data_IF_747886441188
#
_entry.id   IF_747886441188
#
_cell.length_a   1.000
_cell.length_b   1.000
_cell.length_c   1.000
_cell.angle_alpha   90.00
_cell.angle_beta   90.00
_cell.angle_gamma   90.00
#
_symmetry.space_group_name_H-M   'P 1'
#
loop_
_entity.id
_entity.type
_entity.pdbx_description
1 polymer ?
#
# COMPACT_ATOMS: atom_id res chain seq x y z
N UNK A 1 8.98 -0.12 -1.79
CA UNK A 1 9.43 1.22 -0.93
C UNK A 1 8.27 2.31 -0.76
N UNK A 2 8.03 2.91 0.06
CA UNK A 2 7.39 4.01 0.44
C UNK A 2 7.40 5.34 -0.48
N UNK A 3 6.81 5.23 -1.35
CA UNK A 3 7.14 6.42 -2.23
C UNK A 3 6.29 8.08 -2.19
N UNK A 4 6.28 8.65 -3.10
CA UNK A 4 5.47 10.04 -3.10
C UNK A 4 5.46 10.77 -1.91
N UNK A 5 3.93 10.94 -1.21
CA UNK A 5 4.10 12.16 -0.05
C UNK A 5 4.15 11.61 1.48
N UNK A 6 4.51 10.40 0.93
CA UNK A 6 5.47 9.42 2.43
C UNK A 6 3.69 9.12 3.08
N UNK A 7 3.95 8.21 4.58
CA UNK A 7 3.23 8.19 5.24
C UNK A 7 2.85 8.53 6.52
N UNK A 8 1.61 9.04 6.98
CA UNK A 8 1.67 9.92 8.39
C UNK A 8 1.58 9.06 9.38
N UNK A 9 2.48 9.31 10.19
CA UNK A 9 3.08 9.39 11.90
C UNK A 9 3.09 10.12 12.80
N UNK A 10 2.67 9.45 14.05
CA UNK A 10 2.65 10.15 15.40
C UNK A 10 3.27 9.86 16.27
N UNK A 11 4.07 10.92 16.78
CA UNK A 11 5.81 10.48 17.90
C UNK A 11 4.86 11.15 19.34
N UNK A 12 4.46 9.98 20.38
CA UNK A 12 4.05 10.79 21.50
C UNK A 12 5.88 10.53 22.14
N UNK A 13 6.01 11.81 23.30
CA UNK A 13 7.07 11.76 23.59
C UNK A 13 6.79 11.74 25.04
N UNK A 14 6.69 10.89 26.27
CA UNK A 14 6.65 10.60 27.22
C UNK A 14 7.47 11.68 28.29
N UNK A 15 6.92 12.35 28.98
CA UNK A 15 7.23 13.10 30.55
C UNK A 15 8.44 14.80 29.64
N UNK A 16 8.01 15.24 28.21
CA UNK A 16 9.42 16.07 27.98
C UNK A 16 9.58 17.09 28.90
N UNK A 17 10.97 17.16 29.45
CA UNK A 17 11.49 18.25 29.75
C UNK A 17 11.41 19.54 28.86
N UNK A 18 11.02 19.57 27.90
CA UNK A 18 11.36 21.05 26.99
C UNK A 18 9.63 20.51 25.50
N UNK A 19 8.82 21.45 25.46
CA UNK A 19 7.65 21.11 25.20
C UNK A 19 7.42 21.97 23.56
N UNK A 20 8.43 22.77 24.09
CA UNK A 20 8.62 23.81 22.56
C UNK A 20 10.39 23.81 22.38
N UNK A 21 9.99 23.20 21.15
CA UNK A 21 11.11 23.09 19.78
C UNK A 21 10.49 23.59 18.81
N UNK A 22 11.58 23.96 17.59
CA UNK A 22 11.39 24.15 15.88
C UNK A 22 11.43 23.19 15.68
N UNK A 23 10.01 22.58 15.23
CA UNK A 23 10.04 21.50 14.29
C UNK A 23 10.70 21.60 12.98
N UNK A 24 11.06 22.98 12.14
CA UNK A 24 11.02 22.85 10.83
C UNK A 24 12.94 22.54 10.86
N UNK A 25 13.50 23.38 12.06
CA UNK A 25 15.22 22.92 12.58
C UNK A 25 14.78 21.16 12.38
N UNK A 26 14.43 20.93 13.34
CA UNK A 26 14.41 19.10 13.51
C UNK A 26 13.97 18.67 12.38
N UNK A 27 13.21 18.91 11.56
CA UNK A 27 12.83 18.34 10.06
C UNK A 27 14.37 18.18 9.12
N UNK A 28 14.48 19.19 8.96
CA UNK A 28 16.32 20.08 8.01
C UNK A 28 17.08 18.51 8.95
N UNK A 29 17.21 18.86 10.04
CA UNK A 29 18.52 18.06 10.90
C UNK A 29 18.34 16.86 10.49
N UNK A 30 17.10 15.84 11.17
CA UNK A 30 16.74 14.63 10.62
C UNK A 30 17.10 14.12 9.23
N UNK A 31 16.25 15.18 8.25
CA UNK A 31 16.74 14.93 6.75
C UNK A 31 18.01 14.60 6.52
N UNK A 32 18.71 15.30 6.74
CA UNK A 32 20.47 15.28 6.58
C UNK A 32 21.52 14.18 6.93
N UNK A 33 20.47 13.87 8.28
CA UNK A 33 21.01 13.07 8.48
C UNK A 33 21.12 11.36 8.03
N UNK A 34 20.09 10.92 7.59
CA UNK A 34 19.05 10.06 7.31
C UNK A 34 19.33 10.19 5.63
N UNK A 35 20.00 10.79 4.57
CA UNK A 35 20.13 10.63 3.54
C UNK A 35 19.89 9.55 3.06
N UNK A 36 19.31 9.64 1.87
CA UNK A 36 18.99 8.25 0.93
C UNK A 36 18.53 6.82 1.80
N UNK A 37 17.55 7.43 2.98
CA UNK A 37 17.61 6.34 4.14
C UNK A 37 16.10 6.31 3.99
N UNK A 38 15.63 7.70 4.91
CA UNK A 38 14.12 8.11 4.96
C UNK A 38 14.10 9.56 4.95
N UNK A 39 12.87 10.05 4.01
CA UNK A 39 12.59 11.48 4.51
C UNK A 39 11.50 11.71 4.96
N UNK A 40 11.49 12.88 6.47
CA UNK A 40 10.47 13.25 6.37
C UNK A 40 9.64 14.71 6.73
N UNK A 41 8.54 14.75 6.57
CA UNK A 41 7.78 16.09 6.37
C UNK A 41 6.78 16.33 6.68
N UNK A 42 6.47 17.81 6.79
CA UNK A 42 4.98 18.77 7.47
C UNK A 42 5.34 18.16 9.01
N UNK A 43 6.01 18.28 9.67
CA UNK A 43 6.25 18.02 11.04
C UNK A 43 5.16 19.02 11.82
N UNK A 44 4.49 18.44 12.71
CA UNK A 44 3.58 19.55 13.58
C UNK A 44 2.57 19.08 14.50
N UNK A 45 3.30 20.11 15.49
CA UNK A 45 2.16 19.08 17.23
C UNK A 45 0.83 18.95 16.93
N UNK A 46 0.35 18.01 17.41
CA UNK A 46 -0.75 17.59 16.85
C UNK A 46 -1.55 16.82 18.39
N UNK A 47 -2.73 17.24 18.48
CA UNK A 47 -3.66 16.17 19.55
C UNK A 47 -3.54 14.73 19.64
N UNK A 48 -4.04 14.21 20.72
CA UNK A 48 -4.07 13.01 20.55
C UNK A 48 -5.69 12.69 20.26
N UNK A 49 -6.42 12.89 19.02
CA UNK A 49 -7.47 12.89 18.44
C UNK A 49 -6.85 12.47 17.23
N UNK A 50 -6.03 13.14 16.79
CA UNK A 50 -4.71 13.01 15.39
C UNK A 50 -4.52 11.04 15.21
N UNK A 51 -4.58 11.04 16.40
CA UNK A 51 -3.88 8.96 16.17
C UNK A 51 -5.18 8.59 15.95
N UNK A 52 -6.44 8.82 16.55
CA UNK A 52 -7.67 7.77 16.28
C UNK A 52 -7.89 8.61 14.80
N UNK A 53 -7.61 9.83 14.57
CA UNK A 53 -8.08 10.00 12.87
C UNK A 53 -7.34 9.16 11.78
N UNK A 54 -5.88 9.06 12.30
CA UNK A 54 -4.91 8.49 11.24
C UNK A 54 -5.72 6.42 11.68
N UNK A 55 -5.51 6.39 12.59
CA UNK A 55 -5.90 5.01 12.57
C UNK A 55 -7.36 4.53 11.79
N UNK A 56 -8.42 5.72 12.07
CA UNK A 56 -10.04 4.91 11.68
C UNK A 56 -9.83 5.82 9.94
N UNK A 57 -9.22 6.00 9.39
CA UNK A 57 -9.31 6.27 8.31
C UNK A 57 -9.41 5.46 6.88
N UNK A 58 -10.30 5.24 6.59
CA UNK A 58 -10.22 4.18 5.48
C UNK A 58 -9.44 4.57 4.36
N UNK A 59 -8.19 4.75 4.17
CA UNK A 59 -7.40 5.56 2.94
C UNK A 59 -7.39 4.67 1.96
N UNK A 60 -8.02 4.92 0.24
CA UNK A 60 -7.31 4.09 -0.55
C UNK A 60 -5.60 4.67 -1.32
N UNK A 61 -5.17 3.99 -1.94
CA UNK A 61 -3.89 3.57 -2.28
C UNK A 61 -3.63 3.58 -3.59
N UNK A 62 -2.64 3.74 -3.84
CA UNK A 62 -2.19 3.62 -4.86
C UNK A 62 -1.03 2.86 -4.66
N UNK A 63 -0.72 1.31 -5.45
CA UNK A 63 0.90 0.60 -5.55
C UNK A 63 1.13 0.85 -7.11
N UNK A 64 2.79 0.06 -6.97
CA UNK A 64 3.06 -0.11 -8.08
C UNK A 64 3.83 -1.35 -8.09
N UNK A 65 3.35 -2.28 -8.53
CA UNK A 65 4.17 -3.43 -8.69
C UNK A 65 4.86 -4.23 -9.69
N UNK A 66 5.85 -4.87 -9.62
CA UNK A 66 6.19 -5.49 -10.80
C UNK A 66 6.12 -7.11 -10.23
N UNK A 67 5.67 -7.84 -11.02
CA UNK A 67 5.45 -9.29 -11.64
C UNK A 67 6.38 -10.07 -12.12
N UNK A 68 6.22 -11.33 -11.75
CA UNK A 68 7.68 -12.16 -12.49
C UNK A 68 6.92 -13.06 -13.88
N UNK A 69 6.24 -12.50 -14.35
CA UNK A 69 5.75 -12.43 -15.83
C UNK A 69 5.81 -11.31 -16.89
N UNK A 70 5.65 -11.51 -18.10
CA UNK A 70 5.31 -10.49 -19.19
C UNK A 70 4.02 -10.86 -20.00
N UNK A 71 2.89 -9.79 -19.13
CA UNK A 71 1.85 -9.64 -20.01
C UNK A 71 1.83 -8.99 -21.30
N UNK A 72 0.90 -9.54 -22.04
CA UNK A 72 0.18 -9.70 -23.60
C UNK A 72 -0.39 -8.95 -23.38
N UNK A 73 -0.83 -8.10 -24.79
CA UNK A 73 -1.72 -6.60 -24.30
C UNK A 73 -3.06 -7.36 -24.31
N UNK A 74 -3.58 -8.37 -24.04
CA UNK A 74 -4.54 -9.02 -24.27
C UNK A 74 -4.94 -8.90 -22.58
N UNK A 75 -3.90 -9.56 -22.23
CA UNK A 75 -3.75 -10.28 -20.73
C UNK A 75 -3.81 -8.42 -20.03
N UNK A 76 -2.94 -7.71 -20.44
CA UNK A 76 -3.37 -6.18 -20.01
C UNK A 76 -4.68 -5.89 -20.43
N UNK A 77 -5.57 -5.63 -21.15
CA UNK A 77 -7.05 -5.48 -21.52
C UNK A 77 -7.67 -6.03 -20.38
N UNK A 78 -7.74 -7.36 -20.64
CA UNK A 78 -8.08 -8.46 -19.31
C UNK A 78 -8.41 -8.23 -18.04
N UNK A 79 -6.93 -7.94 -17.40
CA UNK A 79 -6.86 -7.43 -16.08
C UNK A 79 -7.36 -6.12 -15.75
N UNK A 80 -6.83 -4.71 -16.89
CA UNK A 80 -7.67 -3.45 -16.55
C UNK A 80 -9.27 -3.69 -16.52
N UNK A 81 -10.09 -4.27 -17.13
CA UNK A 81 -11.53 -3.91 -17.67
C UNK A 81 -12.07 -5.00 -16.55
N UNK A 82 -11.63 -6.21 -15.98
CA UNK A 82 -11.75 -7.17 -15.23
C UNK A 82 -12.26 -6.39 -13.36
N UNK A 83 -10.54 -5.84 -13.15
CA UNK A 83 -10.56 -5.14 -11.77
C UNK A 83 -11.16 -3.83 -11.45
N UNK A 84 -12.12 -3.12 -12.79
CA UNK A 84 -13.06 -1.86 -12.15
C UNK A 84 -13.84 -2.22 -10.97
N UNK A 85 -13.69 -1.67 -10.58
CA UNK A 85 -14.59 -1.38 -8.53
C UNK A 85 -14.97 -2.18 -8.38
N UNK A 86 -14.00 -3.38 -8.47
CA UNK A 86 -14.07 -4.96 -7.85
C UNK A 86 -14.12 -5.53 -6.33
N UNK A 87 -15.04 -5.92 -5.92
CA UNK A 87 -14.83 -6.30 -4.64
C UNK A 87 -14.02 -7.84 -4.43
N UNK A 88 -12.60 -7.82 -3.69
CA UNK A 88 -12.17 -9.01 -3.43
C UNK A 88 -12.29 -9.17 -1.85
N UNK A 89 -12.08 -10.95 -1.89
CA UNK A 89 -11.99 -11.17 -1.07
C UNK A 89 -10.89 -12.17 -0.26
N UNK A 90 -10.31 -11.73 0.97
CA UNK A 90 -8.87 -12.17 1.07
C UNK A 90 -9.47 -13.11 2.03
N UNK A 91 -8.65 -13.94 2.18
CA UNK A 91 -8.43 -14.40 3.79
C UNK A 91 -7.54 -13.83 4.47
N UNK A 92 -7.09 -13.95 6.02
CA UNK A 92 -5.06 -13.80 6.72
C UNK A 92 -4.42 -14.59 5.25
N UNK A 93 -3.86 -13.69 4.68
CA UNK A 93 -2.41 -14.65 3.84
C UNK A 93 -1.60 -15.35 4.68
N UNK A 94 -1.46 -16.76 4.15
CA UNK A 94 -0.70 -17.57 4.56
C UNK A 94 0.82 -17.36 5.19
N UNK A 95 1.43 -16.30 4.90
CA UNK A 95 2.95 -15.70 5.30
C UNK A 95 2.25 -14.39 6.59
N UNK A 96 1.61 -14.43 7.05
CA UNK A 96 0.70 -14.05 8.60
C UNK A 96 -0.21 -13.95 8.86
N UNK A 97 -0.51 -15.96 9.18
CA UNK A 97 -1.58 -16.12 9.79
C UNK A 97 -1.57 -16.51 10.93
N UNK A 98 -0.25 -16.85 10.96
CA UNK A 98 0.42 -17.21 12.27
C UNK A 98 0.44 -15.51 13.38
N UNK A 99 0.09 -14.74 12.90
CA UNK A 99 0.47 -13.44 13.85
C UNK A 99 -1.09 -12.67 13.73
N UNK A 100 -1.97 -13.18 12.80
CA UNK A 100 -3.25 -12.37 12.70
C UNK A 100 -4.36 -13.39 13.09
N UNK A 101 -5.65 -13.27 13.49
CA UNK A 101 -6.68 -13.72 13.58
C UNK A 101 -6.91 -14.11 12.24
N UNK A 102 -7.26 -15.31 11.58
CA UNK A 102 -7.58 -15.61 10.39
C UNK A 102 -9.02 -15.65 9.80
N UNK A 103 -9.31 -14.78 8.87
CA UNK A 103 -10.71 -13.97 8.84
C UNK A 103 -10.71 -13.58 7.16
N UNK A 104 -11.43 -13.64 6.28
CA UNK A 104 -12.14 -13.21 5.47
C UNK A 104 -12.36 -11.67 5.59
N UNK A 105 -11.70 -10.97 4.77
CA UNK A 105 -12.47 -9.76 4.68
C UNK A 105 -12.20 -9.05 2.92
N UNK A 106 -13.62 -8.64 2.76
CA UNK A 106 -13.73 -7.81 1.55
C UNK A 106 -12.77 -6.04 1.66
N UNK A 107 -12.33 -5.92 0.67
CA UNK A 107 -11.89 -4.81 -0.27
C UNK A 107 -11.91 -4.62 -1.45
N UNK A 108 -12.18 -3.47 -1.65
CA UNK A 108 -12.18 -2.92 -2.92
C UNK A 108 -10.74 -2.33 -3.86
N UNK A 109 -10.79 -3.37 -5.14
CA UNK A 109 -10.09 -2.53 -6.23
C UNK A 109 -11.28 -1.80 -7.18
N UNK A 110 -10.21 -0.73 -7.05
CA UNK A 110 -11.22 0.66 -7.96
C UNK A 110 -10.58 0.67 -9.14
N UNK A 111 -9.41 0.36 -9.75
CA UNK A 111 -8.92 0.41 -10.52
C UNK A 111 -7.36 -0.33 -10.89
N UNK A 112 -7.18 -1.51 -12.25
CA UNK A 112 -6.02 -1.77 -12.69
C UNK A 112 -5.27 -0.86 -13.58
N UNK A 113 -3.86 -0.41 -14.32
CA UNK A 113 -3.18 0.32 -14.82
C UNK A 113 -2.45 -0.35 -15.23
N UNK A 114 -1.65 -1.42 -16.48
CA UNK A 114 -1.13 -2.10 -16.82
C UNK A 114 0.33 -0.33 -17.89
N UNK A 115 1.27 -0.84 -17.89
CA UNK A 115 2.46 -0.26 -18.87
C UNK A 115 2.59 -0.89 -20.04
N UNK A 116 2.48 -0.04 -21.19
CA UNK A 116 2.35 0.31 -22.31
C UNK A 116 4.09 -0.28 -22.74
N UNK A 117 4.69 0.28 -21.98
CA UNK A 117 6.32 -0.30 -21.85
C UNK A 117 6.90 -1.44 -21.48
N UNK A 118 6.80 -1.72 -20.56
CA UNK A 118 6.72 -2.34 -18.91
C UNK A 118 5.72 -3.63 -19.30
N UNK A 119 6.13 -4.68 -19.97
CA UNK A 119 4.95 -5.91 -19.38
C UNK A 119 4.46 -6.51 -18.13
N UNK A 120 5.72 -6.05 -17.45
CA UNK A 120 5.57 -6.62 -15.86
C UNK A 120 5.14 -5.61 -14.99
N UNK A 121 4.50 -4.29 -14.97
CA UNK A 121 3.94 -3.60 -14.21
C UNK A 121 2.89 -3.49 -14.22
N UNK A 122 2.06 -2.93 -12.82
CA UNK A 122 0.81 -3.09 -12.52
C UNK A 122 0.82 -2.03 -11.60
N UNK A 123 0.10 -0.55 -11.67
CA UNK A 123 -0.30 0.31 -10.87
C UNK A 123 -1.93 0.01 -10.39
N UNK A 124 -2.15 -0.18 -9.36
CA UNK A 124 -3.00 -0.73 -8.41
C UNK A 124 -3.60 0.23 -7.22
N UNK A 125 -4.89 0.53 -7.68
CA UNK A 125 -5.63 1.82 -6.82
C UNK A 125 -7.09 1.07 -6.26
N UNK A 126 -6.68 0.94 -4.66
CA UNK A 126 -7.27 -0.05 -3.67
C UNK A 126 -7.54 0.72 -2.68
N UNK A 127 -8.45 -0.21 -2.21
CA UNK A 127 -8.59 0.26 -0.40
C UNK A 127 -7.47 -0.26 0.37
N UNK A 128 -7.24 0.76 1.64
CA UNK A 128 -6.10 0.73 2.71
C UNK A 128 -6.78 -0.92 2.86
N UNK A 129 -4.87 -1.76 3.15
CA UNK A 129 -5.25 -3.19 3.87
C UNK A 129 -5.12 -4.18 2.84
N UNK A 130 -6.15 -3.84 1.68
CA UNK A 130 -5.72 -4.82 0.54
C UNK A 130 -3.88 -5.36 0.47
N UNK A 131 -4.27 -6.80 0.62
CA UNK A 131 -3.10 -8.08 0.59
C UNK A 131 -2.49 -7.87 -1.14
N UNK A 132 -1.68 -6.74 -1.50
CA UNK A 132 -1.48 -6.65 -3.20
C UNK A 132 -0.83 -8.28 -3.73
N UNK A 133 -0.22 -8.51 -2.97
CA UNK A 133 0.94 -9.60 -2.92
C UNK A 133 0.05 -11.23 -3.59
N UNK A 134 -1.28 -10.93 -2.49
CA UNK A 134 -2.38 -12.02 -2.54
C UNK A 134 -3.28 -12.12 -3.65
N UNK A 135 -3.18 -10.58 -4.00
CA UNK A 135 -4.20 -10.02 -4.85
C UNK A 135 -3.43 -11.24 -6.42
N UNK A 136 -2.35 -10.40 -6.35
CA UNK A 136 -1.44 -11.00 -7.48
C UNK A 136 -1.49 -12.99 -7.48
N UNK A 137 -1.10 -13.31 -6.23
CA UNK A 137 -0.56 -14.54 -6.89
C UNK A 137 -1.85 -15.35 -6.16
N UNK A 138 -2.73 -14.89 -5.76
CA UNK A 138 -4.26 -16.04 -5.27
C UNK A 138 -4.00 -16.75 -3.68
N UNK A 139 -2.76 -17.17 -3.49
CA UNK A 139 -2.16 -17.09 -2.10
C UNK A 139 -3.05 -18.80 -2.25
N UNK A 140 -2.93 -19.59 -3.39
CA UNK A 140 -3.57 -20.95 -2.74
C UNK A 140 -5.16 -20.53 -2.60
N UNK A 141 -5.86 -19.66 -3.52
CA UNK A 141 -7.38 -19.94 -3.32
C UNK A 141 -7.86 -18.82 -2.05
N UNK A 142 -6.92 -18.26 -1.14
CA UNK A 142 -7.28 -17.49 -0.17
C UNK A 142 -7.46 -16.09 -0.77
N UNK A 143 -7.74 -16.12 -1.38
CA UNK A 143 -7.92 -14.60 -1.95
C UNK A 143 -8.42 -14.64 -3.71
N UNK A 144 -9.98 -14.29 -3.46
CA UNK A 144 -10.49 -14.58 -5.07
C UNK A 144 -11.38 -13.28 -4.89
N UNK A 145 -11.03 -12.44 -6.47
CA UNK A 145 -10.43 -13.30 -7.38
C UNK A 145 -9.17 -12.56 -7.49
N UNK A 146 -8.59 -12.97 -7.82
CA UNK A 146 -7.26 -13.01 -8.32
C UNK A 146 -6.29 -12.75 -9.86
N UNK A 147 -5.43 -12.12 -9.71
CA UNK A 147 -4.46 -12.02 -11.23
C UNK A 147 -4.73 -13.10 -11.85
N UNK A 148 -3.64 -14.04 -11.07
CA UNK A 148 -3.32 -15.31 -11.13
C UNK A 148 -4.25 -16.07 -11.73
N UNK A 149 -5.52 -16.20 -11.15
CA UNK A 149 -6.40 -17.20 -11.48
C UNK A 149 -7.27 -16.84 -12.59
N UNK A 150 -7.12 -15.16 -12.81
CA UNK A 150 -7.85 -14.56 -13.61
C UNK A 150 -7.08 -15.06 -15.20
N UNK A 151 -6.06 -14.89 -15.43
CA UNK A 151 -5.20 -15.28 -16.29
C UNK A 151 -4.65 -16.98 -16.50
N UNK A 152 -5.08 -17.69 -15.24
CA UNK A 152 -4.92 -19.06 -15.76
C UNK A 152 -3.30 -19.41 -15.38
N UNK A 153 -2.53 -18.28 -14.88
CA UNK A 153 -1.07 -18.29 -14.76
C UNK A 153 -1.04 -18.50 -13.26
N UNK A 154 0.38 -19.01 -12.80
CA UNK A 154 1.00 -18.48 -11.69
C UNK A 154 1.82 -17.30 -11.54
N UNK A 155 1.38 -16.37 -10.91
CA UNK A 155 2.32 -14.99 -11.21
C UNK A 155 2.37 -14.52 -9.57
N UNK A 156 3.66 -14.00 -9.52
CA UNK A 156 4.08 -13.86 -8.03
C UNK A 156 4.68 -11.88 -8.23
N UNK A 157 4.26 -11.54 -7.10
CA UNK A 157 5.35 -10.17 -7.23
C UNK A 157 6.57 -10.18 -6.52
N UNK A 158 7.16 -9.72 -7.69
CA UNK A 158 8.64 -9.48 -7.37
C UNK A 158 9.22 -8.57 -6.54
N UNK A 159 8.49 -7.13 -6.68
CA UNK A 159 8.60 -5.74 -6.79
C UNK A 159 7.29 -5.14 -6.14
N UNK A 160 7.32 -4.31 -4.76
CA UNK A 160 5.95 -3.80 -4.48
C UNK A 160 6.36 -2.06 -3.17
N UNK A 161 5.93 -1.31 -4.55
CA UNK A 161 6.03 -0.05 -3.78
C UNK A 161 4.72 0.96 -3.77
N UNK A 162 4.49 1.44 -2.73
CA UNK A 162 3.50 2.48 -2.44
C UNK A 162 3.95 3.56 -3.16
N UNK A 163 2.78 3.95 -4.02
CA UNK A 163 2.93 5.78 -4.70
C UNK A 163 2.45 6.63 -4.31
N UNK A 164 1.04 6.12 -4.20
CA UNK A 164 -0.13 7.38 -3.07
C UNK A 164 -1.16 6.44 -2.32
N UNK A 165 -1.11 7.87 -1.24
CA UNK A 165 -2.06 7.64 -0.04
C UNK A 165 -3.18 8.54 -0.51
N UNK A 166 -4.18 8.30 -0.82
CA UNK A 166 -5.34 9.44 -1.12
C UNK A 166 -5.50 9.73 0.88
N UNK A 167 -5.30 10.95 1.00
CA UNK A 167 -5.68 11.70 1.74
C UNK A 167 -4.50 12.49 2.83
N UNK A 168 -3.96 13.77 3.24
CA UNK A 168 -3.19 14.34 4.43
C UNK A 168 -4.43 14.52 5.13
N UNK A 169 -4.08 13.45 6.46
CA UNK A 169 -4.90 13.93 7.77
C UNK A 169 -4.16 15.29 8.63
#
# INVERSE_FOLDING_TARGET
LMLGNGRPFVLEIKSPKIRNIDLQKLEKEVNQQNEGRVKISDLCFVEKEVVEKIKNTHLRKTYLAEIDACLTEEEKRKIEEFFVDRDIYQETPNRVVHRRADKTRIRKVYKVRTSKENCSSLEIYCDGGLYIKELISGDEERTNPSIAELLGKNIKCVLLNVISIEEKV
#
